data_IF_783529349772
#
_entry.id   IF_783529349772
#
_cell.length_a   1.000
_cell.length_b   1.000
_cell.length_c   1.000
_cell.angle_alpha   90.00
_cell.angle_beta   90.00
_cell.angle_gamma   90.00
#
_symmetry.space_group_name_H-M   'P 1'
#
loop_
_entity.id
_entity.type
_entity.pdbx_description
1 polymer ?
#
# COMPACT_ATOMS: atom_id res chain seq x y z
N UNK A 1 -7.26 55.38 33.97
CA UNK A 1 -6.07 55.84 34.50
C UNK A 1 -5.07 54.96 34.68
N UNK A 2 -5.33 54.05 35.83
CA UNK A 2 -5.29 53.01 36.49
C UNK A 2 -4.31 51.95 35.25
N UNK A 3 -5.29 51.57 34.53
CA UNK A 3 -5.15 50.46 33.59
C UNK A 3 -4.29 50.54 32.19
N UNK A 4 -4.57 52.11 32.02
CA UNK A 4 -3.47 52.73 30.87
C UNK A 4 -1.90 52.68 31.72
N UNK A 5 -1.68 53.04 32.44
CA UNK A 5 -0.04 53.00 32.89
C UNK A 5 0.30 51.41 33.38
N UNK A 6 -0.62 50.65 33.85
CA UNK A 6 -0.25 49.21 34.21
C UNK A 6 -0.40 48.51 32.91
N UNK A 7 -0.47 48.96 31.55
CA UNK A 7 -0.25 47.99 30.28
C UNK A 7 0.71 48.97 29.48
N UNK A 8 1.16 50.12 30.32
CA UNK A 8 2.01 51.00 29.02
C UNK A 8 3.63 51.42 29.61
N UNK A 9 3.82 51.05 30.89
CA UNK A 9 4.43 51.44 31.81
C UNK A 9 6.51 51.30 31.49
N UNK A 10 6.26 50.45 30.55
CA UNK A 10 7.33 49.78 29.96
C UNK A 10 7.65 50.87 28.90
N UNK A 11 6.45 51.53 27.83
CA UNK A 11 6.95 52.56 27.04
C UNK A 11 7.39 53.63 27.44
N UNK A 12 6.63 53.98 28.24
CA UNK A 12 6.94 54.98 29.22
C UNK A 12 8.36 55.65 29.99
N UNK A 13 8.95 53.96 30.45
CA UNK A 13 10.36 54.32 31.02
C UNK A 13 11.18 54.26 29.40
N UNK A 14 10.46 53.42 28.58
CA UNK A 14 11.62 53.79 27.28
C UNK A 14 12.03 55.07 26.98
N UNK A 15 10.99 56.19 27.10
CA UNK A 15 10.55 57.37 26.64
C UNK A 15 11.72 58.52 27.47
N UNK A 16 11.57 58.10 28.86
CA UNK A 16 12.14 58.70 29.68
C UNK A 16 13.70 58.41 29.70
N UNK A 17 13.90 57.36 29.46
CA UNK A 17 15.33 56.66 28.73
C UNK A 17 16.16 57.53 28.05
N UNK A 18 15.05 57.98 26.91
CA UNK A 18 15.35 58.40 25.55
C UNK A 18 15.80 59.81 26.13
N UNK A 19 14.69 60.44 26.53
CA UNK A 19 14.50 61.99 26.78
C UNK A 19 16.07 61.84 27.60
N UNK A 20 16.55 61.33 28.70
CA UNK A 20 17.89 61.88 29.37
C UNK A 20 19.05 61.43 28.52
N UNK A 21 19.18 60.48 27.50
CA UNK A 21 19.70 60.17 26.51
C UNK A 21 20.15 61.52 25.90
N UNK A 22 18.79 61.86 25.34
CA UNK A 22 19.21 63.16 24.68
C UNK A 22 19.53 63.83 25.09
N UNK A 23 19.62 64.65 26.30
CA UNK A 23 19.66 65.57 27.49
C UNK A 23 21.02 65.40 27.25
N UNK A 24 21.70 64.15 27.47
CA UNK A 24 22.93 63.66 28.06
C UNK A 24 23.69 64.23 26.53
N UNK A 25 23.42 63.81 25.28
CA UNK A 25 23.93 64.05 24.38
C UNK A 25 24.21 65.50 23.80
N UNK A 26 22.68 66.29 23.94
CA UNK A 26 22.94 67.67 23.91
C UNK A 26 24.21 68.27 24.32
N UNK A 27 24.59 68.15 26.18
CA UNK A 27 25.79 68.34 26.70
C UNK A 27 26.74 67.82 26.33
N UNK A 28 26.71 66.58 25.97
CA UNK A 28 28.27 66.22 25.35
C UNK A 28 28.57 66.83 24.16
N UNK A 29 27.70 67.72 23.35
CA UNK A 29 28.12 68.26 22.04
C UNK A 29 28.28 69.68 22.51
N UNK A 30 28.10 70.52 23.29
CA UNK A 30 27.96 71.83 23.64
C UNK A 30 28.63 72.09 24.96
N UNK A 31 29.04 71.48 26.08
CA UNK A 31 29.52 71.85 26.89
C UNK A 31 30.84 71.04 27.28
N UNK A 32 30.81 69.50 27.13
CA UNK A 32 31.77 68.76 26.89
C UNK A 32 33.43 69.16 26.68
N UNK A 33 32.94 69.80 24.82
CA UNK A 33 34.84 70.11 23.92
C UNK A 33 35.19 71.03 24.88
N UNK A 34 34.67 71.77 25.37
CA UNK A 34 34.43 73.18 26.12
C UNK A 34 35.12 73.20 27.14
N UNK A 35 34.86 72.01 27.94
CA UNK A 35 35.37 71.77 29.63
C UNK A 35 36.75 71.09 29.27
N UNK A 36 36.80 69.72 28.64
CA UNK A 36 37.32 68.68 28.31
C UNK A 36 38.90 69.44 27.45
N UNK A 37 38.88 71.03 26.76
CA UNK A 37 40.11 71.77 25.90
C UNK A 37 40.49 72.40 27.34
N UNK A 38 39.89 73.20 28.47
CA UNK A 38 40.00 73.94 29.28
C UNK A 38 40.63 73.42 30.48
N UNK A 39 40.06 71.80 30.72
CA UNK A 39 41.40 71.44 31.50
C UNK A 39 42.53 70.40 31.13
N UNK A 40 42.60 70.14 29.42
CA UNK A 40 43.80 69.54 29.51
C UNK A 40 44.64 69.94 28.79
N UNK A 41 44.48 71.01 28.08
CA UNK A 41 45.49 71.68 27.24
C UNK A 41 45.35 73.29 27.74
N UNK A 42 46.68 73.75 27.80
CA UNK A 42 47.08 75.11 28.69
C UNK A 42 47.05 76.20 27.64
N UNK A 43 47.60 77.58 27.51
CA UNK A 43 47.83 78.42 26.74
C UNK A 43 47.35 78.15 24.73
N UNK A 44 46.50 77.70 24.68
CA UNK A 44 46.44 77.66 23.24
C UNK A 44 45.72 78.80 22.49
N UNK A 45 45.87 79.05 21.32
CA UNK A 45 45.88 80.17 20.78
C UNK A 45 44.04 80.70 20.62
N UNK A 46 43.64 81.16 20.57
CA UNK A 46 41.85 81.30 20.19
C UNK A 46 41.85 80.55 18.90
N UNK A 47 42.54 80.57 17.76
CA UNK A 47 42.04 79.63 16.59
C UNK A 47 42.37 78.53 17.00
N UNK A 48 43.32 77.56 17.42
CA UNK A 48 43.56 76.32 17.32
C UNK A 48 42.33 75.68 18.79
N UNK A 49 42.01 76.51 19.80
CA UNK A 49 40.73 76.64 20.18
C UNK A 49 39.63 76.08 19.55
N UNK A 50 39.39 77.08 19.24
CA UNK A 50 38.01 76.43 18.00
C UNK A 50 38.04 75.56 17.16
N UNK A 51 39.44 75.34 16.77
CA UNK A 51 39.09 74.24 15.68
C UNK A 51 39.13 72.89 16.11
N UNK A 52 40.08 72.69 17.52
CA UNK A 52 39.93 71.45 18.28
C UNK A 52 38.39 71.23 18.77
N UNK A 53 37.76 72.07 19.37
CA UNK A 53 36.49 72.39 19.62
C UNK A 53 35.78 71.68 18.60
N UNK A 54 35.44 72.04 17.42
CA UNK A 54 34.99 71.65 16.26
C UNK A 54 35.25 70.56 15.48
N UNK A 55 36.50 70.12 16.09
CA UNK A 55 37.40 68.60 15.73
C UNK A 55 36.19 67.64 16.50
N UNK A 56 36.30 67.46 17.70
CA UNK A 56 35.63 67.08 19.08
C UNK A 56 34.38 66.96 18.59
N UNK A 57 33.47 68.18 18.45
CA UNK A 57 31.91 68.09 18.21
C UNK A 57 31.50 67.24 17.13
N UNK A 58 32.13 67.32 16.00
CA UNK A 58 32.08 66.81 14.34
C UNK A 58 32.50 65.29 14.79
N UNK A 59 33.87 64.65 15.72
CA UNK A 59 33.85 63.35 16.02
C UNK A 59 32.48 62.62 17.27
N UNK A 60 32.36 63.13 18.18
CA UNK A 60 30.85 63.20 18.71
C UNK A 60 29.36 62.88 17.93
N UNK A 61 29.26 63.66 16.94
CA UNK A 61 27.98 63.55 16.09
C UNK A 61 28.58 62.18 15.38
N UNK A 62 29.75 62.03 14.63
CA UNK A 62 30.10 60.37 13.76
C UNK A 62 29.39 59.63 14.66
N UNK A 63 30.51 59.59 16.10
CA UNK A 63 30.23 58.26 16.64
C UNK A 63 28.45 58.24 16.86
N UNK A 64 27.99 59.20 17.26
CA UNK A 64 26.09 58.51 17.39
C UNK A 64 25.82 58.66 15.83
N UNK A 65 25.96 59.22 15.37
CA UNK A 65 25.12 58.30 13.79
C UNK A 65 25.89 57.42 13.29
N UNK A 66 26.76 56.71 13.58
CA UNK A 66 27.30 55.28 13.68
C UNK A 66 26.91 54.06 14.34
N UNK A 67 26.42 55.09 15.75
CA UNK A 67 25.67 54.17 16.31
C UNK A 67 24.28 53.70 16.41
N UNK A 68 23.69 54.96 15.78
CA UNK A 68 21.89 54.97 15.08
C UNK A 68 22.31 54.18 13.94
N UNK A 69 23.34 54.48 12.90
CA UNK A 69 23.15 53.17 11.88
C UNK A 69 23.56 51.84 12.57
N UNK A 70 23.71 51.33 12.89
CA UNK A 70 23.97 49.98 13.74
C UNK A 70 22.77 49.34 14.02
N UNK A 71 22.49 50.65 14.78
CA UNK A 71 20.86 50.36 15.88
C UNK A 71 19.52 49.78 14.15
N UNK A 72 20.17 51.10 13.51
CA UNK A 72 19.57 51.19 12.09
C UNK A 72 19.31 49.40 11.35
N UNK A 73 20.08 49.01 11.17
CA UNK A 73 20.81 47.78 10.48
C UNK A 73 20.14 46.70 11.60
N UNK A 74 20.66 46.96 12.38
CA UNK A 74 19.91 45.27 13.68
C UNK A 74 18.97 45.64 13.56
N UNK A 75 17.80 46.70 13.56
CA UNK A 75 16.13 46.46 13.40
C UNK A 75 16.36 46.22 12.72
N UNK A 76 16.35 46.55 11.44
CA UNK A 76 16.14 45.87 9.93
C UNK A 76 16.44 44.79 10.02
N UNK A 77 17.55 44.07 9.97
CA UNK A 77 17.79 42.91 10.18
C UNK A 77 16.77 41.54 10.94
N UNK A 78 16.38 42.59 12.07
CA UNK A 78 15.22 41.79 13.28
C UNK A 78 14.17 41.60 12.36
N UNK A 79 14.00 42.69 11.85
CA UNK A 79 12.18 42.97 11.40
C UNK A 79 12.72 41.99 10.00
N UNK A 80 13.60 41.48 9.08
CA UNK A 80 13.62 40.62 7.74
C UNK A 80 13.07 39.50 8.42
N UNK A 81 14.15 38.84 9.48
CA UNK A 81 13.95 37.83 10.13
C UNK A 81 12.50 37.02 10.35
N UNK A 82 11.91 38.53 10.95
CA UNK A 82 10.73 38.13 11.46
C UNK A 82 9.89 37.92 10.22
N UNK A 83 9.92 38.95 9.39
CA UNK A 83 9.28 38.49 7.98
C UNK A 83 9.29 37.71 7.18
N UNK A 84 10.64 36.41 7.01
CA UNK A 84 10.82 35.61 6.56
C UNK A 84 10.16 34.35 6.71
N UNK A 85 10.38 34.39 8.40
CA UNK A 85 9.54 33.24 9.08
C UNK A 85 8.06 33.47 8.81
N UNK A 86 7.59 34.61 9.05
CA UNK A 86 6.41 34.49 8.05
C UNK A 86 5.87 34.34 7.02
N UNK A 87 6.52 34.44 6.14
CA UNK A 87 6.20 33.75 4.81
C UNK A 87 6.26 32.56 4.29
N UNK A 88 7.46 31.73 5.08
CA UNK A 88 7.32 30.17 5.46
C UNK A 88 6.13 29.70 5.69
N UNK A 89 5.62 30.25 6.98
CA UNK A 89 4.89 29.24 8.01
C UNK A 89 3.57 30.07 6.69
N UNK A 90 3.12 30.95 6.14
CA UNK A 90 2.02 31.45 4.88
C UNK A 90 2.00 30.30 4.22
N UNK A 91 3.36 30.24 3.30
CA UNK A 91 3.31 29.52 2.52
C UNK A 91 3.01 28.10 2.81
N UNK A 92 3.68 27.35 3.62
CA UNK A 92 2.97 26.03 4.40
C UNK A 92 1.51 26.27 5.01
N UNK A 93 1.10 27.16 5.40
CA UNK A 93 -0.10 27.32 5.35
C UNK A 93 -0.91 27.22 4.36
N UNK A 94 -0.77 27.54 3.18
CA UNK A 94 -1.24 28.15 2.30
C UNK A 94 -1.37 26.57 1.35
N UNK A 95 -0.31 26.04 0.97
CA UNK A 95 0.28 24.77 0.97
C UNK A 95 -1.16 23.34 0.89
N UNK A 96 -1.13 23.64 2.70
CA UNK A 96 -2.41 23.09 3.55
C UNK A 96 -3.42 23.17 3.07
N UNK A 97 -4.26 24.39 2.78
CA UNK A 97 -5.23 25.16 2.89
C UNK A 97 -5.53 24.65 0.94
N UNK A 98 -4.82 24.45 -0.05
CA UNK A 98 -4.65 24.02 -1.37
C UNK A 98 -5.20 22.47 -1.53
N UNK A 99 -4.58 22.06 -0.77
CA UNK A 99 -4.34 20.33 -0.48
C UNK A 99 -5.76 19.99 -0.01
N UNK A 100 -6.11 20.57 1.20
CA UNK A 100 -8.06 20.32 1.96
C UNK A 100 -9.04 20.69 0.53
N UNK A 101 -8.68 22.13 -0.07
CA UNK A 101 -9.79 22.24 -1.23
C UNK A 101 -9.90 21.58 -1.93
N UNK A 102 -8.81 20.49 -2.79
CA UNK A 102 -8.21 19.60 -3.79
C UNK A 102 -9.36 17.94 -3.22
N UNK A 103 -8.89 17.64 -1.83
CA UNK A 103 -9.52 17.26 -1.13
C UNK A 103 -11.18 16.99 -1.33
N UNK A 104 -11.70 18.02 -1.07
CA UNK A 104 -12.80 18.45 -0.39
C UNK A 104 -13.83 18.38 -2.05
N UNK A 105 -13.01 19.06 -3.48
CA UNK A 105 -13.52 19.20 -4.46
C UNK A 105 -13.33 17.41 -5.02
N UNK A 106 -12.14 16.77 -4.92
CA UNK A 106 -12.27 15.29 -5.37
C UNK A 106 -13.55 14.57 -4.51
N UNK A 107 -13.97 14.69 -3.51
CA UNK A 107 -15.13 14.08 -2.42
C UNK A 107 -16.45 14.64 -2.97
N UNK A 108 -17.00 15.95 -3.63
CA UNK A 108 -17.82 16.37 -4.05
C UNK A 108 -17.65 15.80 -5.86
N UNK A 109 -16.61 15.53 -6.43
CA UNK A 109 -16.96 14.99 -7.25
C UNK A 109 -17.67 13.76 -7.56
N UNK A 110 -16.46 12.54 -6.44
CA UNK A 110 -17.21 11.31 -6.23
C UNK A 110 -18.62 11.26 -5.60
N UNK A 111 -19.61 11.83 -5.61
CA UNK A 111 -20.86 11.90 -5.34
C UNK A 111 -21.70 12.08 -6.53
N UNK A 112 -21.21 12.65 -7.54
CA UNK A 112 -21.41 13.15 -8.86
C UNK A 112 -22.24 11.78 -9.78
N UNK A 113 -23.46 12.02 -10.28
CA UNK A 113 -24.38 11.21 -11.28
C UNK A 113 -23.45 10.67 -12.37
N UNK A 114 -23.26 11.46 -12.60
CA UNK A 114 -21.95 11.29 -13.76
C UNK A 114 -20.77 11.13 -13.49
N UNK A 115 -20.45 9.52 -14.58
CA UNK A 115 -19.22 8.97 -14.36
C UNK A 115 -17.50 9.47 -14.82
N UNK A 116 -18.05 10.82 -15.43
CA UNK A 116 -16.78 11.50 -15.55
C UNK A 116 -16.65 12.49 -14.84
N UNK A 117 -17.68 12.61 -13.82
CA UNK A 117 -17.25 13.86 -12.80
C UNK A 117 -16.53 12.48 -12.20
N UNK A 118 -17.05 11.50 -11.03
CA UNK A 118 -16.24 11.07 -10.52
C UNK A 118 -15.05 10.43 -10.23
N UNK A 119 -14.85 9.73 -12.01
CA UNK A 119 -13.45 9.67 -12.48
C UNK A 119 -12.76 10.75 -12.05
N UNK A 120 -13.01 12.04 -12.74
CA UNK A 120 -12.19 13.09 -12.04
C UNK A 120 -12.07 13.57 -10.61
N UNK A 121 -12.82 13.26 -9.82
CA UNK A 121 -12.60 12.93 -8.05
C UNK A 121 -11.60 11.99 -8.10
N UNK A 122 -11.54 10.54 -8.45
CA UNK A 122 -10.73 9.75 -8.28
C UNK A 122 -9.34 10.12 -8.75
N UNK A 123 -9.20 10.56 -9.65
CA UNK A 123 -7.86 11.27 -10.39
C UNK A 123 -7.10 12.13 -9.84
N UNK A 124 -8.11 12.94 -9.30
CA UNK A 124 -7.43 13.67 -7.88
C UNK A 124 -7.36 13.81 -6.36
N UNK A 125 -7.89 12.77 -6.19
CA UNK A 125 -7.32 11.88 -5.20
C UNK A 125 -5.69 11.14 -5.40
N UNK A 126 -5.74 10.35 -6.76
CA UNK A 126 -4.43 9.99 -6.97
C UNK A 126 -3.61 10.69 -7.10
N UNK A 127 -3.61 12.13 -7.61
CA UNK A 127 -2.79 13.09 -7.50
C UNK A 127 -2.63 13.56 -6.16
N UNK A 128 -3.41 13.81 -5.23
CA UNK A 128 -3.12 14.17 -3.98
C UNK A 128 -1.96 13.42 -3.15
N UNK A 129 -2.81 12.10 -3.02
CA UNK A 129 -1.81 10.88 -2.62
C UNK A 129 -0.82 10.01 -2.92
N UNK A 130 -0.49 10.86 -3.79
CA UNK A 130 1.09 10.63 -4.68
C UNK A 130 1.93 11.88 -4.24
N UNK A 131 1.57 12.53 -3.99
CA UNK A 131 2.16 14.31 -3.56
C UNK A 131 2.49 14.48 -1.84
N UNK A 132 1.42 13.96 -1.69
CA UNK A 132 1.45 14.21 0.20
C UNK A 132 0.91 12.84 0.61
N UNK A 133 2.38 12.65 1.50
CA UNK A 133 2.18 11.45 2.34
C UNK A 133 1.15 10.74 3.54
N UNK A 134 0.93 11.95 3.88
CA UNK A 134 -0.15 12.59 4.76
C UNK A 134 -1.79 11.92 4.68
N UNK A 135 -2.08 12.51 3.18
CA UNK A 135 -3.07 12.04 2.73
C UNK A 135 -3.28 10.75 2.22
N UNK A 136 -2.19 9.71 2.43
CA UNK A 136 -2.18 8.45 1.38
C UNK A 136 -3.10 7.89 1.82
N UNK A 137 -3.03 7.10 2.95
CA UNK A 137 -3.81 6.09 3.93
C UNK A 137 -5.48 6.40 4.02
N UNK A 138 -5.61 7.95 4.51
CA UNK A 138 -6.70 8.30 4.47
C UNK A 138 -7.52 8.33 3.24
N UNK A 139 -7.04 8.71 2.41
CA UNK A 139 -7.62 8.56 0.44
C UNK A 139 -7.63 7.64 0.49
N UNK A 140 -7.17 6.18 0.38
CA UNK A 140 -7.03 4.82 0.26
C UNK A 140 -8.18 4.30 1.35
N UNK A 141 -7.94 4.32 2.30
CA UNK A 141 -9.34 4.29 3.26
C UNK A 141 -10.77 4.68 2.43
N UNK A 142 -10.91 6.12 2.45
CA UNK A 142 -12.18 6.29 1.84
C UNK A 142 -12.68 5.82 0.44
N UNK A 143 -11.88 5.66 -0.46
CA UNK A 143 -12.01 4.79 -1.66
C UNK A 143 -12.33 3.64 -1.52
N UNK A 144 -12.09 2.75 -0.66
CA UNK A 144 -11.87 1.43 -0.41
C UNK A 144 -13.78 1.50 -0.09
N UNK A 145 -13.47 2.47 1.38
CA UNK A 145 -15.20 2.55 1.68
C UNK A 145 -16.24 2.74 0.27
N UNK A 146 -16.10 3.34 -0.43
CA UNK A 146 -16.94 3.83 -1.04
C UNK A 146 -17.58 2.79 -2.18
N UNK A 147 -15.96 2.21 -2.14
CA UNK A 147 -16.64 0.89 -3.42
C UNK A 147 -17.35 -0.70 -2.39
N UNK A 148 -16.89 -0.37 -1.20
CA UNK A 148 -18.01 -1.30 -0.59
C UNK A 148 -19.12 -0.83 -0.54
N UNK A 149 -19.81 1.00 -0.22
CA UNK A 149 -20.93 0.92 -0.20
C UNK A 149 -21.85 1.10 -1.81
N UNK A 150 -20.82 1.13 -2.61
CA UNK A 150 -21.35 1.09 -3.58
C UNK A 150 -22.03 -0.50 -4.01
N UNK A 151 -21.17 -1.26 -3.52
CA UNK A 151 -21.50 -2.61 -3.78
C UNK A 151 -23.16 -2.88 -2.97
N UNK A 152 -22.93 -2.38 -1.53
CA UNK A 152 -23.76 -2.54 -0.51
C UNK A 152 -25.36 -1.86 -1.02
N UNK A 153 -25.30 -0.34 -1.68
CA UNK A 153 -26.49 0.46 -1.88
C UNK A 153 -27.11 -0.27 -3.67
N UNK A 154 -26.48 -1.19 -4.09
CA UNK A 154 -27.42 -1.44 -4.90
C UNK A 154 -28.58 -2.95 -4.82
N UNK A 155 -29.21 -3.04 -4.12
CA UNK A 155 -30.81 -3.31 -4.12
C UNK A 155 -31.22 -3.77 -6.10
N UNK A 156 -30.83 -4.61 -6.20
CA UNK A 156 -31.62 -4.49 -7.86
C UNK A 156 -32.63 -4.82 -7.25
N UNK A 157 -33.56 -4.49 -8.14
CA UNK A 157 -35.06 -4.17 -8.41
C UNK A 157 -34.80 -4.91 -10.32
N UNK A 158 -34.30 -5.68 -10.78
CA UNK A 158 -34.12 -6.28 -12.19
C UNK A 158 -34.86 -7.51 -12.13
N UNK A 159 -36.31 -7.42 -12.66
CA UNK A 159 -37.42 -8.67 -13.41
C UNK A 159 -36.16 -9.20 -14.51
N UNK A 160 -35.90 -10.50 -14.17
CA UNK A 160 -35.02 -11.22 -15.16
C UNK A 160 -36.70 -12.24 -15.74
N UNK A 161 -37.08 -11.85 -16.64
CA UNK A 161 -37.96 -12.17 -17.50
C UNK A 161 -37.35 -12.15 -18.97
N UNK A 162 -36.77 -13.29 -19.42
CA UNK A 162 -35.99 -13.76 -20.69
C UNK A 162 -34.48 -13.40 -20.73
N UNK A 163 -34.25 -14.47 -20.49
CA UNK A 163 -33.38 -15.19 -21.80
C UNK A 163 -32.67 -16.76 -21.02
N UNK A 164 -33.24 -17.81 -21.42
CA UNK A 164 -32.71 -19.03 -20.68
C UNK A 164 -31.45 -19.28 -21.63
N UNK A 165 -30.60 -19.68 -20.50
CA UNK A 165 -29.45 -20.66 -20.32
C UNK A 165 -29.12 -20.65 -19.10
N UNK A 166 -29.04 -21.94 -18.98
CA UNK A 166 -28.96 -23.17 -17.44
C UNK A 166 -28.23 -22.17 -16.27
N UNK A 167 -28.51 -21.45 -15.73
CA UNK A 167 -28.22 -20.65 -14.76
C UNK A 167 -29.48 -20.60 -13.45
N UNK A 168 -29.05 -20.95 -12.61
CA UNK A 168 -29.90 -21.46 -11.36
C UNK A 168 -29.60 -19.88 -10.44
N UNK A 169 -30.59 -18.96 -10.61
CA UNK A 169 -30.45 -17.69 -9.75
C UNK A 169 -31.11 -18.14 -8.30
N UNK A 170 -30.60 -17.42 -7.10
CA UNK A 170 -31.12 -18.45 -6.18
C UNK A 170 -31.07 -16.88 -4.88
N UNK A 171 -31.83 -16.43 -4.49
CA UNK A 171 -32.22 -15.97 -3.57
C UNK A 171 -31.95 -15.82 -2.25
N UNK A 172 -30.53 -15.15 -1.55
CA UNK A 172 -30.18 -15.54 -0.33
C UNK A 172 -31.13 -14.67 0.62
N UNK A 173 -32.05 -15.01 1.03
CA UNK A 173 -32.52 -14.51 2.21
C UNK A 173 -31.99 -13.77 3.43
N UNK A 174 -31.06 -14.65 3.99
CA UNK A 174 -30.42 -14.08 4.98
C UNK A 174 -29.24 -12.99 4.87
N UNK A 175 -28.61 -12.90 3.26
CA UNK A 175 -28.32 -11.41 2.96
C UNK A 175 -28.79 -10.62 1.99
N UNK A 176 -29.66 -10.95 1.52
CA UNK A 176 -30.88 -10.15 0.81
C UNK A 176 -30.05 -9.84 -0.90
N UNK A 177 -29.05 -10.80 -1.12
CA UNK A 177 -28.78 -10.52 -2.50
C UNK A 177 -28.59 -11.66 -3.37
N UNK A 178 -28.73 -11.06 -4.74
CA UNK A 178 -28.79 -11.73 -5.60
C UNK A 178 -27.61 -12.99 -6.21
N UNK A 179 -27.70 -14.52 -6.13
CA UNK A 179 -26.39 -14.90 -6.14
C UNK A 179 -26.97 -15.89 -7.96
N UNK A 180 -25.80 -16.13 -8.36
CA UNK A 180 -26.23 -17.36 -9.47
C UNK A 180 -25.41 -18.25 -9.20
N UNK A 181 -26.04 -19.79 -8.97
CA UNK A 181 -25.03 -20.86 -8.82
C UNK A 181 -25.19 -21.67 -10.52
N UNK A 182 -23.42 -21.63 -10.44
CA UNK A 182 -23.10 -22.28 -11.63
C UNK A 182 -22.96 -24.08 -11.16
N UNK A 183 -23.58 -25.05 -11.38
CA UNK A 183 -22.81 -26.13 -11.41
C UNK A 183 -22.41 -26.94 -12.63
N UNK A 184 -20.99 -26.86 -12.09
CA UNK A 184 -19.80 -27.70 -12.95
C UNK A 184 -19.73 -29.24 -12.27
N UNK A 185 -19.91 -30.08 -13.90
CA UNK A 185 -19.73 -31.45 -13.35
C UNK A 185 -18.45 -31.94 -13.51
N UNK A 186 -17.64 -32.63 -12.67
CA UNK A 186 -16.38 -33.37 -13.00
C UNK A 186 -16.44 -34.79 -12.68
N UNK A 187 -16.09 -35.33 -13.28
CA UNK A 187 -16.01 -37.00 -13.18
C UNK A 187 -15.48 -37.65 -12.61
N UNK A 188 -15.86 -38.29 -11.32
CA UNK A 188 -15.05 -38.53 -10.01
C UNK A 188 -14.09 -39.83 -10.62
N UNK A 189 -14.15 -40.04 -11.84
CA UNK A 189 -13.07 -41.43 -12.32
C UNK A 189 -13.58 -42.79 -12.34
N UNK A 190 -14.78 -42.98 -11.50
CA UNK A 190 -15.66 -44.20 -11.15
C UNK A 190 -17.10 -44.26 -11.96
N UNK A 191 -17.03 -43.13 -12.49
CA UNK A 191 -18.59 -43.11 -13.64
C UNK A 191 -19.22 -42.14 -13.08
N UNK A 192 -19.42 -41.73 -11.60
CA UNK A 192 -20.25 -40.62 -11.09
C UNK A 192 -19.89 -39.05 -11.09
N UNK A 193 -20.95 -38.22 -11.65
CA UNK A 193 -20.61 -36.49 -11.57
C UNK A 193 -20.23 -36.21 -10.26
N UNK A 194 -19.40 -35.65 -10.09
CA UNK A 194 -19.35 -34.29 -8.74
C UNK A 194 -20.11 -33.27 -8.96
N UNK A 195 -21.08 -32.97 -7.98
CA UNK A 195 -21.18 -31.42 -8.91
C UNK A 195 -20.31 -30.43 -8.16
N UNK A 196 -19.57 -29.65 -9.06
CA UNK A 196 -18.82 -28.57 -8.41
C UNK A 196 -20.20 -27.31 -8.55
N UNK A 197 -20.12 -26.79 -7.57
CA UNK A 197 -20.92 -25.72 -6.99
C UNK A 197 -20.38 -24.76 -6.83
N UNK A 198 -20.75 -22.92 -7.47
CA UNK A 198 -20.27 -22.16 -7.71
C UNK A 198 -20.96 -21.22 -7.74
N UNK A 199 -20.93 -20.53 -6.27
CA UNK A 199 -22.29 -19.12 -6.23
C UNK A 199 -21.04 -17.99 -6.29
N UNK A 200 -22.28 -17.21 -7.06
CA UNK A 200 -21.70 -15.83 -7.73
C UNK A 200 -22.22 -14.78 -7.13
N UNK A 201 -22.17 -13.18 -6.60
CA UNK A 201 -22.54 -12.41 -6.35
C UNK A 201 -22.81 -11.39 -7.82
N UNK A 202 -23.74 -11.14 -8.28
CA UNK A 202 -23.54 -10.42 -9.33
C UNK A 202 -23.56 -9.17 -9.38
N UNK A 203 -22.64 -8.15 -9.63
CA UNK A 203 -22.65 -6.80 -9.43
C UNK A 203 -21.76 -6.06 -10.69
N UNK A 204 -22.59 -5.12 -11.86
CA UNK A 204 -21.61 -5.10 -13.05
C UNK A 204 -21.07 -3.95 -12.25
N UNK A 205 -19.62 -3.97 -13.14
CA UNK A 205 -18.94 -2.94 -12.08
C UNK A 205 -18.80 -1.69 -13.05
N UNK A 206 -18.98 -0.70 -12.26
CA UNK A 206 -19.11 0.78 -12.69
C UNK A 206 -17.40 1.21 -12.92
N UNK A 207 -17.29 1.86 -14.09
CA UNK A 207 -15.84 2.36 -14.42
C UNK A 207 -15.58 3.15 -12.87
N UNK A 208 -16.04 3.80 -12.38
CA UNK A 208 -15.58 4.06 -11.33
C UNK A 208 -14.85 3.01 -10.05
N UNK A 209 -15.45 2.13 -9.48
CA UNK A 209 -14.73 1.02 -8.98
C UNK A 209 -13.86 0.33 -9.58
N UNK A 210 -13.55 0.47 -10.75
CA UNK A 210 -12.83 0.00 -11.86
C UNK A 210 -11.09 1.05 -11.68
N UNK A 211 -11.43 1.95 -11.87
CA UNK A 211 -10.37 3.34 -11.65
C UNK A 211 -9.73 3.62 -10.65
N UNK A 212 -10.90 3.14 -9.40
CA UNK A 212 -10.46 3.24 -7.93
C UNK A 212 -9.27 1.88 -7.38
N UNK A 213 -9.76 1.11 -7.97
CA UNK A 213 -8.85 -0.70 -7.89
C UNK A 213 -7.72 -0.33 -8.96
N UNK A 214 -7.52 0.28 -9.81
CA UNK A 214 -6.20 0.50 -10.50
C UNK A 214 -5.71 1.45 -9.57
N UNK A 215 -6.07 2.49 -8.80
CA UNK A 215 -5.01 3.59 -8.05
C UNK A 215 -4.94 2.81 -6.93
N UNK A 216 -5.50 1.96 -6.02
CA UNK A 216 -5.05 1.42 -5.11
C UNK A 216 -4.24 0.58 -5.16
N UNK A 217 -4.13 -0.20 -6.09
CA UNK A 217 -2.93 -0.65 -6.89
C UNK A 217 -1.97 -0.49 -7.36
N UNK A 218 -1.75 1.35 -7.98
CA UNK A 218 -0.47 1.67 -7.92
C UNK A 218 0.28 2.14 -6.99
N UNK A 219 -0.27 1.86 -5.60
CA UNK A 219 0.08 2.44 -4.66
C UNK A 219 1.78 1.82 -4.69
N UNK A 220 2.40 3.07 -3.77
CA UNK A 220 3.84 3.41 -3.93
C UNK A 220 4.53 2.41 -3.09
N UNK A 221 5.32 1.12 -3.21
CA UNK A 221 6.30 0.80 -1.89
C UNK A 221 6.58 1.35 -0.90
N UNK A 222 7.45 2.63 -0.99
CA UNK A 222 8.40 3.26 -0.61
C UNK A 222 7.34 3.83 0.64
N UNK A 223 6.16 3.67 0.75
CA UNK A 223 5.63 4.02 2.13
C UNK A 223 4.45 2.77 3.10
N UNK A 224 5.02 1.39 1.99
CA UNK A 224 4.67 -0.19 2.57
C UNK A 224 6.37 -0.28 3.73
N UNK A 225 6.97 0.32 3.01
CA UNK A 225 8.13 -0.52 3.91
C UNK A 225 8.54 0.13 5.90
N UNK A 226 7.60 0.73 6.00
CA UNK A 226 7.56 0.96 7.48
C UNK A 226 6.54 0.18 7.98
N UNK A 227 5.69 -1.12 7.36
CA UNK A 227 5.60 -2.04 8.05
C UNK A 227 6.29 -3.06 7.99
N UNK A 228 6.79 -3.39 6.42
CA UNK A 228 8.32 -4.41 6.55
C UNK A 228 9.23 -4.50 7.40
N UNK A 229 8.85 -3.45 8.07
CA UNK A 229 10.29 -3.67 9.28
C UNK A 229 9.26 -3.96 10.65
N UNK A 230 7.74 -4.14 10.79
CA UNK A 230 7.64 -4.27 11.87
C UNK A 230 7.34 -5.74 11.77
N UNK A 231 7.21 -6.44 10.49
CA UNK A 231 7.45 -8.06 10.33
C UNK A 231 8.57 -8.64 10.73
N UNK A 232 9.41 -7.94 10.72
CA UNK A 232 10.87 -8.95 11.72
C UNK A 232 10.62 -8.74 12.70
N UNK A 233 9.69 -7.66 13.67
CA UNK A 233 9.64 -7.35 14.95
C UNK A 233 8.06 -8.45 15.24
N UNK A 234 7.20 -8.79 13.76
CA UNK A 234 6.30 -9.75 14.17
C UNK A 234 6.54 -10.96 14.49
N UNK A 235 7.69 -11.72 14.21
CA UNK A 235 8.50 -12.75 13.80
C UNK A 235 8.72 -12.95 15.09
N UNK A 236 9.74 -11.73 15.69
CA UNK A 236 10.93 -11.47 16.91
C UNK A 236 9.46 -12.11 18.28
N UNK A 237 8.46 -11.02 17.85
CA UNK A 237 7.32 -11.01 19.16
C UNK A 237 6.60 -11.87 18.84
N UNK A 238 6.33 -12.90 17.91
CA UNK A 238 5.29 -14.08 17.78
C UNK A 238 6.38 -15.11 18.68
N UNK A 239 7.61 -15.26 18.45
CA UNK A 239 8.43 -16.38 19.46
C UNK A 239 8.67 -15.85 20.55
N UNK A 240 8.53 -14.70 20.91
CA UNK A 240 8.46 -14.49 22.39
C UNK A 240 6.78 -14.52 23.15
N UNK A 241 5.98 -14.55 22.29
CA UNK A 241 4.61 -14.30 22.51
C UNK A 241 4.20 -15.93 22.39
N UNK A 242 4.46 -16.62 22.08
CA UNK A 242 4.57 -18.19 21.94
C UNK A 242 5.02 -19.17 23.31
N UNK A 243 6.15 -18.33 23.96
CA UNK A 243 6.59 -18.59 25.24
C UNK A 243 5.72 -17.74 26.01
N UNK A 244 4.78 -16.86 26.19
CA UNK A 244 4.04 -16.40 27.56
C UNK A 244 2.92 -16.65 27.33
N UNK A 245 2.16 -16.93 25.93
CA UNK A 245 0.44 -17.39 25.38
C UNK A 245 0.59 -18.76 25.22
N UNK A 246 0.80 -19.02 26.92
CA UNK A 246 0.09 -20.61 27.51
C UNK A 246 -0.66 -20.61 28.88
N UNK A 247 -0.99 -18.81 28.81
CA UNK A 247 -1.49 -18.91 30.36
C UNK A 247 -2.36 -17.56 30.41
N UNK A 248 -3.10 -16.77 29.06
CA UNK A 248 -4.18 -15.81 29.30
C UNK A 248 -5.00 -16.01 27.69
N UNK A 249 -5.74 -16.50 27.51
CA UNK A 249 -7.26 -16.12 27.31
C UNK A 249 -7.40 -14.87 26.21
N UNK A 250 -7.05 -15.23 25.19
CA UNK A 250 -8.66 -15.33 23.97
C UNK A 250 -9.92 -14.16 23.85
N UNK A 251 -9.73 -13.34 24.92
CA UNK A 251 -10.56 -11.70 24.92
C UNK A 251 -10.01 -10.33 24.31
N UNK A 252 -9.10 -10.33 23.78
CA UNK A 252 -8.31 -9.28 23.84
C UNK A 252 -7.71 -8.64 22.55
N UNK A 253 -7.24 -9.31 21.51
CA UNK A 253 -6.85 -9.25 20.24
C UNK A 253 -6.99 -8.70 19.07
N UNK A 254 -8.41 -8.12 19.86
CA UNK A 254 -9.10 -6.88 18.40
C UNK A 254 -8.56 -5.60 18.61
N UNK A 255 -8.15 -4.92 19.22
CA UNK A 255 -7.01 -3.67 19.76
C UNK A 255 -6.06 -3.57 19.09
N UNK A 256 -5.66 -3.04 18.15
CA UNK A 256 -4.63 -2.50 17.53
C UNK A 256 -3.18 -3.70 16.82
N UNK A 257 -3.83 -4.36 15.64
CA UNK A 257 -2.84 -4.60 14.34
C UNK A 257 -4.04 -3.28 13.47
N UNK A 258 -3.11 -2.32 13.44
CA UNK A 258 -2.99 -1.43 12.38
C UNK A 258 -2.59 -1.74 10.99
N UNK A 259 -2.54 -3.10 10.92
CA UNK A 259 -2.31 -3.34 9.22
C UNK A 259 -3.62 -3.33 8.52
N UNK A 260 -2.99 -2.07 8.03
CA UNK A 260 -4.22 -1.68 6.67
C UNK A 260 -4.92 -2.35 5.73
N UNK A 261 -5.22 -3.00 6.25
CA UNK A 261 -5.50 -4.32 4.84
C UNK A 261 -7.05 -3.57 4.32
N UNK A 262 -6.37 -3.61 2.70
CA UNK A 262 -7.50 -3.38 1.69
C UNK A 262 -8.43 -4.46 1.82
N UNK A 263 -9.29 -4.65 1.94
CA UNK A 263 -10.45 -5.23 2.21
C UNK A 263 -12.08 -4.85 1.27
N UNK A 264 -11.79 -5.84 0.12
CA UNK A 264 -12.80 -5.15 -0.99
C UNK A 264 -13.42 -6.93 -1.63
N UNK A 265 -14.13 -7.06 -0.30
CA UNK A 265 -15.20 -8.47 -1.03
C UNK A 265 -15.90 -8.74 -1.63
N UNK A 266 -16.18 -9.64 -2.22
CA UNK A 266 -17.94 -9.99 -2.80
C UNK A 266 -17.68 -8.92 -4.37
N UNK A 267 -16.53 -8.64 -5.15
CA UNK A 267 -16.76 -7.68 -6.28
C UNK A 267 -17.05 -8.41 -7.28
N UNK A 268 -17.17 -7.73 -8.38
CA UNK A 268 -16.88 -8.52 -9.71
C UNK A 268 -16.15 -7.33 -10.49
N UNK A 269 -15.07 -8.17 -11.27
CA UNK A 269 -13.79 -7.38 -11.31
C UNK A 269 -13.52 -7.97 -13.47
N UNK A 270 -14.43 -8.23 -13.55
CA UNK A 270 -14.45 -9.06 -14.79
C UNK A 270 -13.69 -8.17 -16.14
N UNK A 271 -13.06 -8.92 -16.72
CA UNK A 271 -12.12 -8.18 -17.92
C UNK A 271 -11.31 -6.50 -17.01
N UNK A 272 -10.84 -7.02 -16.24
CA UNK A 272 -10.02 -5.60 -15.73
C UNK A 272 -8.97 -5.88 -15.91
N UNK A 273 -7.78 -4.72 -16.07
CA UNK A 273 -6.26 -4.76 -16.40
C UNK A 273 -5.89 -4.11 -15.21
N UNK A 274 -5.05 -5.07 -14.71
CA UNK A 274 -4.04 -5.12 -13.41
C UNK A 274 -2.86 -5.02 -13.41
N UNK A 275 -2.27 -4.93 -14.69
CA UNK A 275 -0.97 -4.72 -14.76
C UNK A 275 -0.04 -4.16 -13.64
N UNK A 276 0.78 -4.61 -13.16
CA UNK A 276 1.77 -4.40 -12.12
C UNK A 276 1.12 -3.99 -10.68
N UNK A 277 0.17 -4.36 -10.80
CA UNK A 277 -0.63 -3.85 -9.15
C UNK A 277 -0.03 -4.35 -8.07
N UNK A 278 -0.34 -3.31 -7.24
CA UNK A 278 0.30 -3.68 -5.68
C UNK A 278 -0.98 -4.57 -5.02
N UNK A 279 -1.48 -5.62 -4.64
CA UNK A 279 -1.98 -5.99 -4.00
C UNK A 279 -1.67 -6.87 -2.51
N UNK A 280 0.00 -6.29 -1.92
CA UNK A 280 0.19 -7.05 -0.53
C UNK A 280 -0.70 -6.71 0.39
N UNK A 281 -0.86 -8.30 1.03
CA UNK A 281 -1.66 -8.02 2.22
C UNK A 281 -3.47 -7.59 1.76
N UNK A 282 -3.87 -7.44 0.45
CA UNK A 282 -5.24 -6.96 0.70
C UNK A 282 -6.20 -8.28 0.58
N UNK A 283 -7.80 -7.63 0.71
CA UNK A 283 -8.66 -8.49 1.26
C UNK A 283 -9.30 -9.34 0.24
N UNK A 284 -9.74 -9.86 -0.89
CA UNK A 284 -10.86 -10.04 -1.87
C UNK A 284 -11.29 -10.96 -1.92
N UNK A 285 -12.12 -11.81 -0.61
CA UNK A 285 -12.14 -13.26 -0.52
C UNK A 285 -13.75 -13.24 -1.86
N UNK A 286 -13.98 -14.04 -2.08
CA UNK A 286 -15.50 -14.27 -2.78
C UNK A 286 -15.44 -13.33 -3.58
N UNK A 287 -14.38 -12.87 -4.45
CA UNK A 287 -14.27 -11.70 -5.78
C UNK A 287 -13.89 -12.78 -7.45
N UNK A 288 -15.21 -11.82 -7.92
CA UNK A 288 -14.71 -12.34 -10.08
C UNK A 288 -13.86 -11.49 -10.33
N UNK A 289 -12.80 -12.22 -10.70
CA UNK A 289 -11.72 -12.64 -11.05
C UNK A 289 -11.59 -12.45 -12.96
N UNK A 290 -12.85 -12.99 -13.60
CA UNK A 290 -12.58 -13.78 -14.66
C UNK A 290 -12.18 -12.75 -15.48
N UNK A 291 -11.17 -13.68 -16.24
CA UNK A 291 -10.22 -12.34 -17.35
C UNK A 291 -9.73 -11.42 -17.08
N UNK A 292 -9.16 -11.20 -15.66
CA UNK A 292 -8.25 -10.20 -15.35
C UNK A 292 -6.96 -10.00 -15.67
N UNK A 293 -6.50 -9.28 -15.60
CA UNK A 293 -4.99 -9.22 -16.22
C UNK A 293 -4.41 -8.61 -14.88
N UNK A 294 -3.64 -9.87 -14.13
CA UNK A 294 -2.50 -9.07 -13.10
C UNK A 294 -0.92 -9.79 -13.52
N UNK A 295 -0.53 -9.27 -15.04
CA UNK A 295 0.65 -9.89 -15.15
C UNK A 295 1.57 -8.90 -14.52
N UNK A 296 3.02 -9.25 -14.08
CA UNK A 296 3.60 -8.61 -13.11
C UNK A 296 3.13 -7.99 -11.80
N UNK A 297 1.68 -8.12 -11.49
CA UNK A 297 1.46 -7.89 -10.29
C UNK A 297 1.77 -8.61 -8.65
N UNK A 298 1.92 -7.61 -7.75
CA UNK A 298 2.48 -8.09 -6.08
C UNK A 298 1.24 -8.50 -5.59
N UNK A 299 1.10 -9.94 -5.16
CA UNK A 299 -0.05 -10.23 -4.77
C UNK A 299 0.65 -11.59 -3.46
N UNK A 300 2.03 -10.57 -3.04
CA UNK A 300 2.25 -11.31 -2.19
C UNK A 300 1.15 -11.47 -0.12
N UNK A 301 1.02 -12.64 -0.01
CA UNK A 301 0.13 -12.33 1.21
C UNK A 301 -1.36 -12.49 1.15
N UNK A 302 -2.20 -12.43 -0.06
CA UNK A 302 -3.27 -11.87 -0.63
C UNK A 302 -4.34 -12.87 -0.33
N UNK A 303 -5.38 -12.43 0.37
CA UNK A 303 -6.59 -13.04 0.74
C UNK A 303 -7.36 -12.91 -0.77
N UNK A 304 -7.34 -14.53 -1.22
CA UNK A 304 -8.27 -14.65 -2.33
C UNK A 304 -9.29 -16.02 -2.40
N UNK A 305 -9.31 -15.96 -1.39
CA UNK A 305 -10.19 -17.21 -0.74
C UNK A 305 -11.62 -17.46 -1.87
N UNK A 306 -12.36 -18.29 -2.49
CA UNK A 306 -13.75 -18.07 -2.52
C UNK A 306 -13.42 -17.74 -3.88
N UNK A 307 -12.66 -17.07 -4.21
CA UNK A 307 -12.37 -16.42 -6.09
C UNK A 307 -12.71 -16.71 -7.23
N UNK A 308 -12.89 -16.21 -8.24
CA UNK A 308 -13.17 -16.83 -9.49
C UNK A 308 -12.29 -16.03 -10.23
N UNK A 309 -11.03 -16.67 -11.09
CA UNK A 309 -9.91 -16.57 -12.16
C UNK A 309 -10.02 -17.12 -13.18
N UNK A 310 -11.31 -17.47 -13.76
CA UNK A 310 -11.68 -18.38 -14.33
C UNK A 310 -10.71 -17.51 -15.94
N UNK A 311 -9.74 -17.51 -16.33
CA UNK A 311 -8.97 -17.05 -17.79
C UNK A 311 -8.22 -16.03 -17.28
N UNK A 312 -7.78 -15.91 -15.83
CA UNK A 312 -7.59 -14.64 -15.55
C UNK A 312 -5.69 -14.57 -15.78
N UNK A 313 -5.25 -13.66 -15.55
CA UNK A 313 -3.70 -13.62 -16.23
C UNK A 313 -2.24 -13.31 -15.27
N UNK A 314 -1.92 -14.17 -14.42
CA UNK A 314 -0.97 -14.09 -13.33
C UNK A 314 0.37 -14.24 -13.67
N UNK A 315 0.60 -14.08 -15.54
CA UNK A 315 2.17 -14.12 -15.47
C UNK A 315 3.10 -13.11 -14.87
N UNK A 316 4.06 -13.70 -14.78
CA UNK A 316 5.08 -13.77 -14.05
C UNK A 316 4.68 -12.51 -12.61
N UNK A 317 3.67 -12.78 -12.27
CA UNK A 317 3.55 -12.57 -10.55
C UNK A 317 3.92 -12.92 -9.64
N UNK A 318 3.77 -12.14 -8.16
CA UNK A 318 4.66 -12.28 -7.13
C UNK A 318 3.47 -12.64 -6.21
N UNK A 319 2.93 -13.84 -6.62
CA UNK A 319 1.91 -14.63 -5.62
C UNK A 319 2.56 -15.38 -4.09
N UNK A 320 3.84 -14.84 -3.91
CA UNK A 320 4.24 -15.80 -2.30
C UNK A 320 3.33 -15.67 -1.38
N UNK A 321 2.88 -16.87 -1.03
CA UNK A 321 1.98 -16.93 0.81
C UNK A 321 0.63 -16.11 -0.13
N UNK A 322 0.08 -16.11 -1.38
CA UNK A 322 -1.23 -15.67 -1.28
C UNK A 322 -2.20 -17.23 -1.12
N UNK A 323 -3.17 -16.77 -0.96
CA UNK A 323 -4.44 -17.75 -0.34
C UNK A 323 -5.38 -17.89 -1.26
N UNK A 324 -5.36 -19.05 -2.19
CA UNK A 324 -6.39 -19.41 -3.18
C UNK A 324 -7.58 -20.18 -2.70
N UNK A 325 -7.58 -20.12 -1.69
CA UNK A 325 -8.44 -21.65 -1.10
C UNK A 325 -9.99 -21.90 -1.32
N UNK A 326 -9.94 -23.04 -2.28
CA UNK A 326 -11.41 -22.80 -3.17
C UNK A 326 -11.56 -22.06 -3.73
N UNK A 327 -10.48 -21.43 -4.85
CA UNK A 327 -10.68 -20.78 -5.95
C UNK A 327 -10.94 -21.35 -6.86
N UNK A 328 -11.68 -20.43 -7.71
CA UNK A 328 -11.93 -21.18 -8.97
C UNK A 328 -10.59 -20.27 -10.15
N UNK A 329 -9.72 -21.41 -10.49
CA UNK A 329 -8.74 -21.41 -11.48
C UNK A 329 -8.52 -21.90 -12.84
N UNK A 330 -9.97 -21.86 -13.42
CA UNK A 330 -10.17 -22.76 -14.65
C UNK A 330 -9.37 -21.93 -15.82
N UNK A 331 -8.66 -22.43 -16.48
CA UNK A 331 -7.82 -21.80 -17.71
C UNK A 331 -7.04 -20.31 -17.17
N UNK A 332 -6.47 -20.44 -15.71
CA UNK A 332 -5.84 -19.26 -15.68
C UNK A 332 -4.20 -19.45 -15.57
N UNK A 333 -4.11 -18.39 -16.17
CA UNK A 333 -2.20 -17.97 -17.11
C UNK A 333 -1.46 -17.74 -15.28
N UNK A 334 -0.63 -18.77 -15.25
CA UNK A 334 0.15 -18.67 -13.84
C UNK A 334 1.55 -18.89 -14.34
N UNK A 335 1.63 -18.23 -15.63
CA UNK A 335 2.76 -19.00 -16.63
C UNK A 335 4.13 -18.40 -16.01
N UNK A 336 5.30 -18.46 -15.42
CA UNK A 336 6.46 -17.66 -14.57
C UNK A 336 6.09 -17.20 -13.22
N UNK A 337 4.77 -17.79 -12.41
CA UNK A 337 4.18 -16.90 -11.21
C UNK A 337 5.09 -17.41 -9.97
N UNK A 338 5.13 -16.71 -9.19
CA UNK A 338 6.17 -17.08 -7.87
C UNK A 338 4.70 -17.33 -7.03
N UNK A 339 4.51 -18.30 -6.84
CA UNK A 339 3.61 -19.06 -5.94
C UNK A 339 4.19 -19.40 -5.02
N UNK A 340 5.32 -19.47 -4.53
CA UNK A 340 5.96 -20.09 -3.08
C UNK A 340 5.19 -20.07 -2.09
N UNK A 341 4.63 -21.03 -1.72
CA UNK A 341 4.20 -21.05 0.37
C UNK A 341 2.60 -20.78 -0.54
N UNK A 342 2.74 -20.70 -1.99
CA UNK A 342 1.04 -20.06 -1.96
C UNK A 342 -0.18 -21.38 -1.27
N UNK A 343 -1.48 -21.01 -0.70
CA UNK A 343 -2.33 -22.34 -0.48
C UNK A 343 -3.39 -22.45 -2.01
N UNK A 344 -3.20 -23.19 -2.30
CA UNK A 344 -4.30 -23.77 -3.59
C UNK A 344 -5.06 -24.85 -2.97
N UNK A 345 -5.17 -25.14 -1.62
CA UNK A 345 -6.17 -26.52 -1.07
C UNK A 345 -7.53 -26.31 -1.80
N UNK A 346 -8.17 -27.21 -2.19
CA UNK A 346 -9.35 -26.98 -2.65
C UNK A 346 -9.78 -26.43 -3.80
N UNK A 347 -8.74 -26.29 -4.60
CA UNK A 347 -8.93 -24.95 -6.29
C UNK A 347 -9.50 -26.07 -7.14
N UNK A 348 -9.92 -25.14 -7.87
CA UNK A 348 -10.23 -26.09 -9.23
C UNK A 348 -9.46 -25.39 -11.10
N UNK A 349 -8.34 -25.62 -10.81
CA UNK A 349 -7.06 -25.96 -11.49
C UNK A 349 -7.46 -26.48 -12.80
N UNK A 350 -8.64 -26.65 -13.35
CA UNK A 350 -8.46 -27.29 -14.57
C UNK A 350 -8.31 -26.83 -15.99
N UNK A 351 -7.25 -27.29 -16.49
CA UNK A 351 -6.88 -26.71 -17.71
C UNK A 351 -6.07 -25.05 -17.75
N UNK A 352 -4.97 -24.70 -16.47
CA UNK A 352 -4.81 -23.67 -16.15
C UNK A 352 -3.28 -23.62 -16.44
N UNK A 353 -2.56 -22.86 -16.55
CA UNK A 353 -1.14 -22.70 -17.28
C UNK A 353 -0.14 -22.80 -15.86
N UNK A 354 0.52 -23.61 -15.65
CA UNK A 354 1.54 -23.67 -14.79
C UNK A 354 2.88 -23.51 -15.21
N UNK A 355 3.38 -23.23 -16.40
CA UNK A 355 4.48 -23.36 -17.25
C UNK A 355 5.76 -22.64 -16.37
N UNK A 356 6.52 -23.07 -16.21
CA UNK A 356 7.77 -21.98 -15.52
C UNK A 356 7.54 -21.18 -13.93
N UNK A 357 6.34 -21.76 -13.72
CA UNK A 357 5.90 -21.40 -12.26
C UNK A 357 6.83 -22.01 -10.87
N UNK A 358 7.35 -21.31 -10.38
CA UNK A 358 7.72 -21.61 -8.93
C UNK A 358 6.52 -21.35 -7.59
N UNK A 359 6.29 -23.14 -7.56
CA UNK A 359 5.43 -23.66 -6.32
C UNK A 359 6.04 -24.27 -5.42
N UNK A 360 7.60 -23.76 -4.84
CA UNK A 360 7.64 -24.37 -3.78
C UNK A 360 7.05 -24.05 -2.60
N UNK A 361 7.00 -25.01 -1.74
CA UNK A 361 6.40 -25.46 -0.48
C UNK A 361 4.29 -25.02 -0.21
N UNK A 362 4.15 -25.26 -2.09
CA UNK A 362 2.81 -25.14 -2.02
C UNK A 362 1.76 -25.75 -1.88
N UNK A 363 0.67 -25.68 -0.94
CA UNK A 363 -0.74 -26.14 -1.05
C UNK A 363 -1.66 -26.39 -2.22
N UNK A 364 -1.79 -27.94 -2.86
CA UNK A 364 -2.91 -27.98 -3.45
C UNK A 364 -3.55 -29.38 -3.66
N UNK A 365 -3.44 -29.62 -1.73
CA UNK A 365 -4.18 -30.64 -1.24
C UNK A 365 -5.69 -30.81 -1.71
N UNK A 366 -6.55 -31.65 -1.78
CA UNK A 366 -7.85 -31.66 -2.95
C UNK A 366 -8.39 -30.85 -3.90
N UNK A 367 -7.09 -30.25 -4.76
CA UNK A 367 -6.84 -29.41 -6.07
C UNK A 367 -7.68 -30.39 -7.35
N UNK A 368 -7.88 -29.80 -8.15
CA UNK A 368 -8.64 -30.30 -9.13
C UNK A 368 -7.69 -30.33 -10.18
N UNK A 369 -6.55 -30.53 -10.77
CA UNK A 369 -5.38 -29.96 -11.71
C UNK A 369 -5.67 -30.71 -13.35
N UNK A 370 -7.32 -31.28 -13.20
CA UNK A 370 -7.22 -32.09 -14.93
C UNK A 370 -6.97 -31.08 -15.65
N UNK A 371 -5.89 -31.89 -16.87
CA UNK A 371 -5.93 -30.81 -18.09
C UNK A 371 -4.80 -29.71 -17.79
N UNK A 372 -4.26 -28.94 -16.43
CA UNK A 372 -3.43 -28.86 -15.89
C UNK A 372 -2.02 -28.76 -16.38
N UNK A 373 -1.24 -27.62 -17.05
CA UNK A 373 0.02 -27.21 -17.36
C UNK A 373 1.43 -27.26 -16.62
N UNK A 374 1.60 -27.96 -16.24
CA UNK A 374 3.37 -27.74 -14.95
C UNK A 374 4.15 -27.96 -15.95
N UNK A 375 4.56 -27.61 -17.23
CA UNK A 375 5.62 -27.98 -17.68
C UNK A 375 6.97 -26.74 -16.85
N UNK A 376 8.47 -27.42 -17.25
CA UNK A 376 9.35 -26.79 -16.34
C UNK A 376 8.85 -25.99 -15.13
N UNK A 377 7.90 -26.21 -14.59
CA UNK A 377 7.78 -25.46 -13.53
C UNK A 377 8.70 -26.57 -12.22
N UNK A 378 8.60 -25.59 -10.54
CA UNK A 378 8.66 -26.20 -9.80
C UNK A 378 8.08 -26.28 -8.49
N UNK A 379 7.42 -27.73 -8.08
CA UNK A 379 6.66 -28.05 -7.02
C UNK A 379 7.43 -28.55 -5.50
N UNK A 380 8.44 -28.10 -5.55
CA UNK A 380 9.27 -28.95 -4.71
C UNK A 380 8.98 -29.11 -3.14
N UNK A 381 8.60 -29.69 -2.32
CA UNK A 381 7.79 -29.67 -1.09
C UNK A 381 6.49 -29.49 -1.57
N UNK A 382 5.90 -29.33 -2.68
CA UNK A 382 4.78 -29.19 -2.85
C UNK A 382 3.43 -29.93 -1.79
N UNK A 383 2.62 -29.87 -1.79
CA UNK A 383 1.47 -30.92 -0.87
C UNK A 383 0.49 -31.01 -2.33
N UNK A 384 0.55 -32.44 -3.05
CA UNK A 384 -0.74 -32.78 -4.06
C UNK A 384 -1.48 -34.16 -2.96
N UNK A 385 -1.79 -34.08 -1.81
CA UNK A 385 -2.43 -35.10 -1.47
C UNK A 385 -4.00 -34.86 -2.01
N UNK A 386 -4.71 -35.91 -2.08
CA UNK A 386 -5.77 -36.54 -2.54
C UNK A 386 -6.06 -35.43 -4.06
N UNK A 387 -5.07 -34.93 -5.13
CA UNK A 387 -5.25 -34.22 -5.64
C UNK A 387 -5.57 -34.83 -7.22
N UNK A 388 -6.57 -34.54 -7.94
CA UNK A 388 -6.44 -35.10 -9.25
C UNK A 388 -5.47 -34.64 -10.57
N UNK A 389 -5.30 -35.01 -11.45
CA UNK A 389 -4.35 -35.24 -12.03
C UNK A 389 -4.62 -35.86 -13.62
N UNK A 390 -6.08 -35.40 -14.18
CA UNK A 390 -6.60 -36.30 -15.28
C UNK A 390 -5.73 -35.20 -16.37
N UNK A 391 -5.22 -36.38 -17.11
CA UNK A 391 -4.21 -35.60 -18.55
C UNK A 391 -3.61 -34.27 -18.16
N UNK A 392 -3.20 -34.04 -16.80
CA UNK A 392 -2.12 -33.34 -16.42
C UNK A 392 -0.91 -33.09 -17.05
N UNK A 393 0.38 -32.08 -17.45
CA UNK A 393 1.50 -32.22 -18.20
C UNK A 393 2.65 -31.97 -17.29
N UNK A 394 3.36 -32.93 -16.88
CA UNK A 394 4.28 -32.35 -15.88
C UNK A 394 5.83 -32.49 -16.45
N UNK A 395 5.69 -32.28 -17.95
CA UNK A 395 6.88 -32.49 -18.55
C UNK A 395 8.20 -31.29 -17.82
N UNK A 396 9.43 -32.18 -17.56
CA UNK A 396 10.37 -31.22 -17.08
C UNK A 396 10.30 -30.68 -15.63
N UNK A 397 9.34 -31.32 -15.07
CA UNK A 397 9.10 -30.41 -13.51
C UNK A 397 9.31 -31.15 -12.26
N UNK A 398 9.82 -29.98 -12.10
CA UNK A 398 10.89 -30.53 -10.22
C UNK A 398 9.66 -31.31 -9.45
N UNK A 399 9.86 -32.36 -8.67
CA UNK A 399 8.76 -32.32 -7.87
C UNK A 399 9.44 -33.49 -6.69
N UNK A 400 10.62 -32.57 -6.03
CA UNK A 400 11.66 -33.05 -5.21
C UNK A 400 10.72 -32.96 -3.97
N UNK A 401 10.99 -34.44 -3.04
CA UNK A 401 10.27 -34.20 -1.56
C UNK A 401 8.44 -34.03 -1.85
N UNK A 402 7.77 -33.93 -2.89
CA UNK A 402 6.47 -33.93 -3.28
C UNK A 402 5.58 -35.05 -2.59
N UNK A 403 4.60 -34.58 -2.19
CA UNK A 403 3.98 -35.30 -1.52
C UNK A 403 2.43 -35.56 -2.46
N UNK A 404 2.27 -36.91 -2.83
CA UNK A 404 1.21 -37.39 -3.96
C UNK A 404 0.55 -38.69 -3.60
N UNK A 405 0.39 -38.33 -2.09
CA UNK A 405 -0.53 -39.06 -1.06
C UNK A 405 -2.10 -39.22 -1.15
N UNK A 406 -2.66 -39.97 -1.78
CA UNK A 406 -4.00 -40.32 -2.86
C UNK A 406 -3.84 -39.33 -3.66
N UNK A 407 -3.01 -39.17 -4.24
CA UNK A 407 -3.24 -38.55 -5.72
C UNK A 407 -4.18 -39.80 -6.51
N UNK A 408 -5.23 -38.52 -7.16
CA UNK A 408 -5.95 -39.70 -8.52
C UNK A 408 -5.55 -39.63 -9.84
N UNK A 409 -6.06 -39.93 -10.70
CA UNK A 409 -6.22 -39.76 -12.39
C UNK A 409 -4.65 -39.66 -12.37
N UNK A 410 -3.87 -39.75 -11.66
CA UNK A 410 -2.25 -39.65 -12.42
C UNK A 410 -1.17 -40.87 -12.77
N UNK A 411 -1.23 -40.74 -13.88
CA UNK A 411 -0.60 -42.18 -14.50
C UNK A 411 0.69 -42.59 -14.61
N UNK A 412 1.71 -43.22 -14.68
CA UNK A 412 3.24 -43.42 -14.21
C UNK A 412 3.76 -42.73 -15.65
N UNK A 413 3.07 -42.70 -16.72
CA UNK A 413 3.96 -41.92 -17.61
C UNK A 413 4.10 -40.80 -17.81
N UNK A 414 2.95 -39.54 -17.03
CA UNK A 414 2.82 -38.33 -16.80
C UNK A 414 3.84 -37.97 -15.77
N UNK A 415 4.19 -38.93 -14.92
CA UNK A 415 5.28 -38.98 -13.92
C UNK A 415 6.66 -39.20 -14.55
N UNK A 416 6.28 -39.94 -15.12
CA UNK A 416 7.86 -40.28 -15.81
C UNK A 416 8.28 -38.81 -16.81
N UNK A 417 7.82 -37.82 -17.18
CA UNK A 417 8.22 -36.89 -17.73
C UNK A 417 8.62 -35.87 -16.84
N UNK A 418 8.58 -36.02 -15.46
CA UNK A 418 8.67 -35.40 -14.66
C UNK A 418 10.58 -35.15 -14.51
N UNK A 419 11.22 -34.08 -14.36
CA UNK A 419 12.51 -34.10 -13.87
C UNK A 419 13.01 -34.75 -13.26
N UNK A 420 12.22 -34.59 -11.17
CA UNK A 420 12.84 -35.18 -10.58
C UNK A 420 11.57 -35.69 -9.78
N UNK A 421 11.46 -36.76 -9.09
CA UNK A 421 10.81 -37.45 -8.10
C UNK A 421 11.38 -37.84 -7.16
N UNK A 422 13.22 -37.71 -6.78
CA UNK A 422 13.73 -37.93 -5.48
C UNK A 422 12.97 -37.68 -4.38
N UNK A 423 12.92 -38.43 -3.08
CA UNK A 423 12.24 -38.40 -1.88
C UNK A 423 10.40 -38.18 -2.03
N UNK A 424 9.87 -38.40 -3.65
CA UNK A 424 8.44 -38.01 -3.44
C UNK A 424 7.51 -39.08 -2.82
N UNK A 425 6.44 -38.47 -1.86
CA UNK A 425 5.63 -39.65 -0.94
C UNK A 425 4.54 -39.96 -1.80
N UNK A 426 3.76 -40.71 -1.43
CA UNK A 426 3.04 -41.44 -2.16
C UNK A 426 2.52 -42.23 -3.54
N UNK A 427 4.01 -42.07 -3.68
CA UNK A 427 3.60 -42.76 -5.29
C UNK A 427 3.85 -44.23 -4.49
N UNK A 428 2.81 -45.43 -5.28
CA UNK A 428 3.08 -46.54 -4.81
C UNK A 428 3.85 -47.65 -5.47
N UNK A 429 4.46 -48.44 -4.76
CA UNK A 429 5.23 -49.14 -5.65
C UNK A 429 5.20 -49.73 -6.66
N UNK A 430 4.39 -50.24 -6.99
CA UNK A 430 3.68 -50.65 -8.78
C UNK A 430 4.18 -49.51 -9.82
N UNK A 431 3.41 -48.34 -9.31
CA UNK A 431 3.80 -47.35 -10.21
C UNK A 431 5.22 -46.99 -9.90
N UNK A 432 6.09 -46.87 -9.23
CA UNK A 432 7.43 -46.80 -9.08
C UNK A 432 8.44 -47.46 -10.21
N UNK A 433 7.91 -48.71 -9.92
CA UNK A 433 8.43 -49.66 -10.75
C UNK A 433 8.08 -49.66 -12.48
N UNK A 434 6.77 -49.35 -12.53
CA UNK A 434 6.80 -48.21 -13.87
C UNK A 434 7.22 -47.53 -14.43
N UNK A 435 7.55 -46.56 -13.52
CA UNK A 435 8.04 -44.81 -13.53
C UNK A 435 9.60 -45.58 -14.20
N UNK A 436 10.26 -46.01 -13.32
CA UNK A 436 11.77 -46.65 -13.23
C UNK A 436 11.76 -47.18 -14.99
N UNK A 437 11.01 -48.07 -15.32
CA UNK A 437 11.17 -48.83 -16.69
C UNK A 437 11.28 -47.22 -17.83
N UNK A 438 10.09 -46.32 -17.80
CA UNK A 438 10.12 -45.65 -18.52
C UNK A 438 11.64 -44.34 -18.39
N UNK A 439 11.49 -44.07 -17.04
CA UNK A 439 12.91 -43.01 -16.60
C UNK A 439 13.69 -43.45 -15.53
N UNK A 440 14.47 -44.42 -15.54
CA UNK A 440 15.38 -45.13 -14.60
C UNK A 440 15.99 -44.11 -13.77
N UNK A 441 16.53 -42.67 -13.83
CA UNK A 441 17.24 -42.32 -13.12
C UNK A 441 16.39 -41.19 -12.17
N UNK A 442 15.05 -41.21 -12.54
CA UNK A 442 14.16 -39.88 -12.11
C UNK A 442 14.01 -40.35 -10.30
N UNK A 443 14.43 -41.23 -9.44
CA UNK A 443 14.52 -41.49 -8.48
C UNK A 443 15.69 -40.98 -7.62
N UNK A 444 17.16 -41.09 -8.98
CA UNK A 444 18.35 -40.41 -8.11
C UNK A 444 18.12 -38.97 -7.36
N UNK A 445 19.00 -38.81 -6.45
CA UNK A 445 19.42 -37.88 -5.82
C UNK A 445 19.94 -36.40 -7.40
N UNK A 446 19.29 -35.49 -7.69
CA UNK A 446 20.38 -34.96 -8.79
C UNK A 446 21.37 -33.73 -8.22
N UNK A 447 21.28 -33.83 -6.77
CA UNK A 447 22.71 -33.26 -6.29
C UNK A 447 24.05 -34.20 -6.45
N UNK A 448 23.71 -35.06 -6.57
CA UNK A 448 24.77 -36.53 -6.48
C UNK A 448 24.49 -36.81 -8.47
N UNK A 449 25.65 -35.99 -9.05
CA UNK A 449 26.14 -36.12 -10.42
C UNK A 449 27.60 -36.76 -10.30
#
# INVERSE_FOLDING_TARGET
>A
MKEYFKRNWKYILIYLFAADLFVFFLFAIKKYPEDYIYYNFGELTKKEKLEAIKDIRSNVIYIAGGILAIIGIYLTWRRTKALDKQNIINEDNNNKNLILQQFSKASELLKDENIAARLSGIYLFEKIMSTNEEYHWPIIELLTAYVREKRDNKKYDCDFSKEEDHLNIEYDEVTKTNFYEIINYEYDGKGGEIPIKKRYLRVPVEKDIQAILTILGRRSRKLEKHEESEENLEEIISELQNAIINKSKREETQVISNKLVIGMNRIELNNVNMYKVNLRNCHFENTVFSNVIFENAYCENTHFENSDFTNAHFKNAKCRHAHFENAWCEGTHFEKANCDGAQFNYTYCGGSHFENAFCIFSNFENAICSYAHFEYSSYSFANFENTSFQNANFQNTYCYSTNFKNATRITAEQLSNANTLYRAKGITDKMKEEIIKLNPKIFDDPDKK
#
